data_IF_789519873087
#
_entry.id   IF_789519873087
#
_cell.length_a   1.000
_cell.length_b   1.000
_cell.length_c   1.000
_cell.angle_alpha   90.00
_cell.angle_beta   90.00
_cell.angle_gamma   90.00
#
_symmetry.space_group_name_H-M   'P 1'
#
loop_
_entity.id
_entity.type
_entity.pdbx_description
1 polymer ?
#
# COMPACT_ATOMS: atom_id res chain seq x y z
N UNK A 1 -9.43 40.77 -10.35
CA UNK A 1 -7.99 41.39 -10.40
C UNK A 1 -8.03 41.42 -8.87
N UNK A 2 -6.85 40.68 -8.20
CA UNK A 2 -6.26 41.51 -6.97
C UNK A 2 -6.28 40.91 -5.75
N UNK A 3 -6.68 39.53 -5.31
CA UNK A 3 -6.34 38.70 -4.25
C UNK A 3 -4.76 38.24 -3.84
N UNK A 4 -4.46 38.22 -4.77
CA UNK A 4 -2.95 37.70 -4.68
C UNK A 4 -1.85 38.52 -4.55
N UNK A 5 -2.36 39.73 -4.34
CA UNK A 5 -1.10 40.97 -3.71
C UNK A 5 -0.51 41.22 -2.24
N UNK A 6 0.56 40.01 -2.34
CA UNK A 6 1.16 39.88 -1.16
C UNK A 6 1.64 38.69 -1.21
N UNK A 7 1.38 37.69 -1.74
CA UNK A 7 1.64 36.32 -2.48
C UNK A 7 3.48 36.29 -2.70
N UNK A 8 4.46 35.31 -1.60
CA UNK A 8 5.69 35.12 -2.35
C UNK A 8 6.04 34.88 -3.94
N UNK A 9 6.70 35.28 -4.47
CA UNK A 9 7.10 34.78 -6.13
C UNK A 9 6.79 33.58 -6.42
N UNK A 10 7.37 32.34 -5.64
CA UNK A 10 7.28 31.27 -5.40
C UNK A 10 5.95 30.81 -5.42
N UNK A 11 4.90 31.20 -5.00
CA UNK A 11 3.64 30.89 -4.94
C UNK A 11 3.00 31.46 -6.13
N UNK A 12 3.32 32.38 -6.37
CA UNK A 12 2.32 33.03 -7.54
C UNK A 12 2.83 32.21 -8.80
N UNK A 13 3.99 31.29 -8.85
CA UNK A 13 4.76 30.93 -10.03
C UNK A 13 4.24 29.28 -9.62
N UNK A 14 3.66 28.33 -8.44
CA UNK A 14 2.74 27.56 -8.77
C UNK A 14 1.45 27.34 -8.78
N UNK A 15 0.77 28.78 -8.06
CA UNK A 15 -0.06 28.86 -9.34
C UNK A 15 -0.68 29.35 -10.44
N UNK A 16 0.38 29.52 -10.78
CA UNK A 16 0.33 30.06 -12.44
C UNK A 16 0.93 28.00 -13.03
N UNK A 17 1.41 27.68 -12.52
CA UNK A 17 1.91 26.46 -12.96
C UNK A 17 0.43 25.38 -12.80
N UNK A 18 -0.64 25.53 -12.26
CA UNK A 18 -1.93 25.02 -11.78
C UNK A 18 -2.57 24.50 -13.16
N UNK A 19 -2.41 25.11 -14.70
CA UNK A 19 -2.61 24.64 -15.83
C UNK A 19 -2.10 22.75 -15.91
N UNK A 20 -0.39 22.82 -16.15
CA UNK A 20 -0.16 21.98 -15.63
C UNK A 20 -0.22 20.85 -14.98
N UNK A 21 -0.72 20.81 -13.99
CA UNK A 21 -0.54 20.45 -12.39
C UNK A 21 -1.94 19.64 -13.28
N UNK A 22 -3.38 20.27 -13.79
CA UNK A 22 -4.62 19.55 -14.15
C UNK A 22 -4.18 18.80 -15.09
N UNK A 23 -3.63 19.41 -16.44
CA UNK A 23 -3.04 18.33 -17.40
C UNK A 23 -2.59 17.38 -16.92
N UNK A 24 -1.47 16.64 -15.81
CA UNK A 24 -1.00 15.73 -15.11
C UNK A 24 -2.06 14.82 -14.88
N UNK A 25 -2.82 15.57 -13.60
CA UNK A 25 -4.16 15.16 -12.76
C UNK A 25 -4.83 14.41 -13.59
N UNK A 26 -5.59 15.14 -15.19
CA UNK A 26 -6.50 14.28 -15.96
C UNK A 26 -5.37 13.31 -16.90
N UNK A 27 -4.47 13.29 -17.40
CA UNK A 27 -3.59 12.41 -17.34
C UNK A 27 -3.59 10.82 -16.81
N UNK A 28 -3.74 11.23 -15.65
CA UNK A 28 -3.53 10.31 -14.51
C UNK A 28 -4.89 9.37 -14.43
N UNK A 29 -5.99 10.18 -14.40
CA UNK A 29 -7.29 9.76 -14.00
C UNK A 29 -7.58 8.59 -15.35
N UNK A 30 -7.23 9.10 -16.76
CA UNK A 30 -7.56 8.25 -18.32
C UNK A 30 -6.60 7.37 -18.39
N UNK A 31 -5.33 7.20 -17.76
CA UNK A 31 -4.78 6.25 -17.45
C UNK A 31 -5.18 5.30 -16.27
N UNK A 32 -5.95 5.70 -15.42
CA UNK A 32 -6.55 4.58 -13.93
C UNK A 32 -7.24 3.79 -14.68
N UNK A 33 -8.25 4.36 -15.53
CA UNK A 33 -9.72 4.33 -16.18
C UNK A 33 -9.37 3.07 -17.20
N UNK A 34 -8.49 3.40 -18.57
CA UNK A 34 -7.88 2.39 -19.21
C UNK A 34 -8.10 1.18 -18.51
N UNK A 35 -6.99 1.48 -17.24
CA UNK A 35 -6.09 -0.02 -16.89
C UNK A 35 -7.07 -0.32 -15.57
N UNK A 36 -8.07 -0.34 -15.49
CA UNK A 36 -8.99 -0.58 -14.61
C UNK A 36 -8.59 -0.46 -12.84
N UNK A 37 -7.97 0.85 -12.86
CA UNK A 37 -7.35 1.12 -11.66
C UNK A 37 -8.24 2.66 -11.07
N UNK A 38 -8.65 2.03 -9.63
CA UNK A 38 -9.52 2.82 -8.65
C UNK A 38 -8.98 4.13 -8.20
N UNK A 39 -9.08 5.34 -8.23
CA UNK A 39 -8.23 6.43 -7.60
C UNK A 39 -9.67 6.67 -7.09
N UNK A 40 -9.20 6.55 -5.53
CA UNK A 40 -10.11 6.59 -4.23
C UNK A 40 -9.55 8.36 -3.62
N UNK A 41 -10.34 9.02 -3.65
CA UNK A 41 -10.37 10.36 -2.84
C UNK A 41 -10.71 10.20 -1.59
N UNK A 42 -9.97 10.84 -0.48
CA UNK A 42 -9.88 10.57 1.09
C UNK A 42 -11.48 10.71 1.58
N UNK A 43 -12.57 11.19 1.17
CA UNK A 43 -13.98 11.40 0.78
C UNK A 43 -14.86 10.71 0.02
N UNK A 44 -14.20 9.54 -0.50
CA UNK A 44 -15.27 8.75 -1.51
C UNK A 44 -15.47 7.49 -0.52
N UNK A 45 -16.73 7.03 -0.37
CA UNK A 45 -17.24 5.88 0.45
C UNK A 45 -16.22 4.68 -0.05
N UNK A 46 -15.53 4.52 -1.21
CA UNK A 46 -14.11 3.52 -0.94
C UNK A 46 -12.96 3.60 -0.34
N UNK A 47 -12.64 4.70 -0.14
CA UNK A 47 -11.45 4.90 0.26
C UNK A 47 -11.52 3.93 2.15
N UNK A 48 -10.60 3.41 2.36
CA UNK A 48 -10.22 2.91 3.49
C UNK A 48 -10.72 3.35 4.78
N UNK A 49 -11.69 3.14 5.32
CA UNK A 49 -12.14 3.66 6.24
C UNK A 49 -10.68 3.84 7.52
N UNK A 50 -10.05 2.31 7.54
CA UNK A 50 -9.08 2.46 8.37
C UNK A 50 -8.14 3.40 8.24
N UNK A 51 -7.30 3.95 7.25
CA UNK A 51 -6.61 4.82 6.46
C UNK A 51 -6.96 6.61 7.09
N UNK A 52 -8.44 6.87 7.14
CA UNK A 52 -8.82 8.30 7.26
C UNK A 52 -9.26 8.33 9.27
N UNK A 53 -8.76 7.61 9.18
CA UNK A 53 -8.12 7.62 11.10
C UNK A 53 -6.92 7.92 11.44
N UNK A 54 -6.09 7.97 9.93
CA UNK A 54 -4.40 7.93 10.12
C UNK A 54 -4.33 9.55 10.19
N UNK A 55 -3.41 10.28 11.06
CA UNK A 55 -3.13 11.68 10.87
C UNK A 55 -2.31 12.44 9.69
N UNK A 56 -1.96 11.54 9.03
CA UNK A 56 -0.72 11.24 7.43
C UNK A 56 -1.92 10.77 6.15
N UNK A 57 -2.86 10.18 6.29
CA UNK A 57 -3.99 9.86 5.42
C UNK A 57 -3.58 10.46 4.09
N UNK A 58 -3.14 9.72 3.03
CA UNK A 58 -3.14 10.11 1.83
C UNK A 58 -3.97 10.52 1.52
N UNK A 59 -4.60 12.18 0.60
CA UNK A 59 -5.67 12.59 -0.08
C UNK A 59 -6.21 11.43 -1.02
N UNK A 60 -5.36 10.82 -1.89
CA UNK A 60 -5.86 9.91 -3.18
C UNK A 60 -4.85 8.54 -3.01
N UNK A 61 -5.35 7.31 -3.54
CA UNK A 61 -5.01 6.19 -3.23
C UNK A 61 -5.56 5.70 -4.67
N UNK A 62 -4.62 4.99 -5.60
CA UNK A 62 -4.68 4.30 -6.77
C UNK A 62 -4.66 2.79 -6.06
N UNK A 63 -5.65 2.05 -6.57
CA UNK A 63 -6.32 0.57 -6.31
C UNK A 63 -6.53 0.10 -7.72
N UNK A 64 -6.06 -0.89 -7.35
CA UNK A 64 -6.17 -1.90 -8.78
C UNK A 64 -6.60 -3.51 -8.24
N UNK A 65 -7.34 -3.89 -8.44
CA UNK A 65 -7.65 -5.51 -7.55
C UNK A 65 -9.35 -5.33 -7.39
N UNK A 66 -9.81 -6.85 -6.33
CA UNK A 66 -10.87 -7.11 -6.11
C UNK A 66 -11.77 -7.10 -4.82
N UNK A 67 -10.44 -6.99 -3.60
CA UNK A 67 -10.33 -7.12 -2.47
C UNK A 67 -11.35 -6.02 -1.67
N UNK A 68 -12.47 -6.20 -0.76
CA UNK A 68 -12.78 -5.24 -0.48
C UNK A 68 -12.03 -4.10 1.00
N UNK A 69 -11.31 -3.25 0.53
CA UNK A 69 -10.17 -2.68 1.53
C UNK A 69 -11.13 -2.33 2.54
N UNK A 70 -12.53 -2.28 3.36
CA UNK A 70 -13.16 -2.16 4.20
C UNK A 70 -13.52 -3.56 5.17
N UNK A 71 -13.16 -4.26 4.14
CA UNK A 71 -13.51 -6.20 4.93
C UNK A 71 -13.11 -5.75 6.66
N UNK A 72 -14.01 -6.73 7.20
CA UNK A 72 -13.95 -6.56 8.34
C UNK A 72 -12.83 -6.99 9.74
N UNK A 73 -11.67 -7.82 8.74
CA UNK A 73 -10.45 -8.06 9.28
C UNK A 73 -9.59 -8.01 8.11
N UNK A 74 -8.26 -7.28 8.41
CA UNK A 74 -7.24 -6.46 7.90
C UNK A 74 -6.26 -6.63 8.39
N UNK A 75 -5.07 -7.69 8.41
CA UNK A 75 -4.01 -7.93 9.29
C UNK A 75 -2.75 -7.45 7.88
N UNK A 76 -1.38 -6.75 8.69
CA UNK A 76 -0.40 -6.16 8.22
C UNK A 76 0.63 -7.59 8.38
N UNK A 77 1.22 -8.07 7.33
CA UNK A 77 2.56 -8.94 7.80
C UNK A 77 3.86 -8.27 7.57
N UNK A 78 4.94 -8.42 7.97
CA UNK A 78 5.73 -7.49 7.61
C UNK A 78 7.27 -7.69 8.76
N UNK A 79 8.25 -8.15 7.99
CA UNK A 79 9.49 -8.27 7.99
C UNK A 79 10.81 -8.02 7.21
N UNK A 80 11.98 -8.79 7.60
CA UNK A 80 13.17 -8.66 6.94
C UNK A 80 13.09 -9.45 5.72
N UNK A 81 14.07 -8.58 5.00
CA UNK A 81 13.87 -8.70 3.30
C UNK A 81 14.78 -9.76 3.28
N UNK A 82 15.85 -10.42 4.38
CA UNK A 82 16.07 -11.89 4.35
C UNK A 82 15.11 -12.66 5.08
N UNK A 83 14.50 -13.28 4.64
CA UNK A 83 13.30 -14.32 5.68
C UNK A 83 14.32 -15.44 5.77
N UNK A 84 14.43 -16.56 7.07
CA UNK A 84 14.98 -17.64 7.32
C UNK A 84 13.93 -18.63 7.09
N UNK A 85 14.99 -19.96 6.65
CA UNK A 85 13.37 -20.92 6.67
C UNK A 85 12.54 -21.22 7.78
N UNK A 86 13.01 -20.84 9.15
CA UNK A 86 12.24 -20.41 10.02
C UNK A 86 10.75 -19.49 10.54
N UNK A 87 11.41 -18.36 9.46
CA UNK A 87 9.82 -17.31 9.58
C UNK A 87 9.32 -17.72 8.65
N UNK A 88 10.10 -18.12 7.07
CA UNK A 88 8.92 -18.86 6.31
C UNK A 88 7.65 -20.23 6.80
N UNK A 89 8.31 -21.18 7.33
CA UNK A 89 7.35 -22.02 7.89
C UNK A 89 6.17 -20.92 8.74
N UNK A 90 6.88 -20.52 9.89
CA UNK A 90 6.31 -19.56 10.17
C UNK A 90 4.97 -18.48 9.86
N UNK A 91 5.20 -18.37 8.84
CA UNK A 91 4.22 -17.53 8.15
C UNK A 91 3.24 -18.30 7.14
N UNK A 92 3.80 -19.42 6.82
CA UNK A 92 2.81 -20.47 6.38
C UNK A 92 1.85 -21.38 7.38
N UNK A 93 2.48 -21.46 9.07
CA UNK A 93 1.77 -22.02 9.87
C UNK A 93 0.29 -21.02 10.46
N UNK A 94 1.27 -19.74 10.42
CA UNK A 94 0.19 -18.29 10.68
C UNK A 94 -1.39 -18.43 9.47
N UNK A 95 -0.50 -18.14 8.61
CA UNK A 95 -1.80 -17.81 7.88
C UNK A 95 -2.96 -18.88 7.21
N UNK A 96 -2.12 -19.92 7.06
CA UNK A 96 -3.17 -21.41 7.21
C UNK A 96 -3.89 -21.35 8.20
N UNK A 97 -3.33 -21.12 9.64
CA UNK A 97 -4.48 -21.03 11.03
C UNK A 97 -5.27 -20.18 11.02
N UNK A 98 -4.95 -18.86 10.30
CA UNK A 98 -5.97 -17.53 10.66
C UNK A 98 -6.90 -18.13 9.85
N UNK A 99 -6.37 -18.87 8.48
CA UNK A 99 -7.61 -19.12 6.64
C UNK A 99 -8.70 -19.66 7.75
N UNK A 100 -8.38 -20.91 8.81
CA UNK A 100 -9.16 -21.70 9.35
C UNK A 100 -9.60 -21.11 10.55
N UNK A 101 -9.57 -19.94 11.03
CA UNK A 101 -10.81 -19.37 12.24
C UNK A 101 -10.83 -18.22 11.63
N UNK A 102 -10.67 -17.71 10.96
CA UNK A 102 -11.32 -16.11 10.28
C UNK A 102 -11.30 -16.19 8.46
N UNK A 103 -11.57 -17.03 7.66
CA UNK A 103 -11.07 -16.74 6.40
C UNK A 103 -11.19 -15.75 5.73
N UNK A 104 -12.43 -14.88 6.03
CA UNK A 104 -12.38 -13.48 5.44
C UNK A 104 -11.72 -12.49 5.71
N UNK A 105 -10.72 -13.02 6.26
CA UNK A 105 -9.41 -11.91 6.64
C UNK A 105 -8.33 -11.49 5.62
N UNK A 106 -8.38 -10.04 5.17
CA UNK A 106 -7.38 -9.62 3.99
C UNK A 106 -5.81 -9.49 4.53
N UNK A 107 -4.83 -10.56 3.93
CA UNK A 107 -3.63 -10.18 4.10
C UNK A 107 -2.86 -8.96 3.32
N UNK A 108 -2.25 -7.86 4.39
CA UNK A 108 -1.57 -6.57 3.87
C UNK A 108 -0.30 -6.25 3.87
N UNK A 109 0.72 -6.60 2.73
CA UNK A 109 2.21 -6.21 2.35
C UNK A 109 2.91 -5.18 2.07
N UNK A 110 3.57 -5.23 2.04
CA UNK A 110 4.72 -4.43 0.91
C UNK A 110 4.85 -4.94 -0.43
N UNK A 111 4.67 -6.45 -0.43
CA UNK A 111 5.47 -6.48 -1.99
C UNK A 111 7.21 -6.90 -2.42
N UNK A 112 8.04 -6.82 -0.55
CA UNK A 112 9.31 -6.48 -1.21
C UNK A 112 9.43 -8.33 -0.74
N UNK A 113 11.06 -8.24 -0.71
CA UNK A 113 11.41 -9.87 -0.73
C UNK A 113 11.78 -9.66 0.45
N UNK A 114 11.58 -11.46 0.90
CA UNK A 114 11.82 -11.77 2.07
C UNK A 114 10.06 -12.46 2.40
N UNK A 115 9.63 -11.35 4.06
CA UNK A 115 8.46 -11.86 4.75
C UNK A 115 7.67 -11.85 3.93
N UNK A 116 7.59 -10.18 2.90
CA UNK A 116 6.18 -9.39 3.11
C UNK A 116 5.64 -10.53 1.41
N UNK A 117 6.66 -10.86 0.33
CA UNK A 117 6.28 -11.77 -0.63
C UNK A 117 5.73 -13.33 -0.14
N UNK A 118 6.34 -13.66 0.67
CA UNK A 118 5.76 -14.96 1.72
C UNK A 118 4.63 -14.90 2.47
N UNK A 119 4.25 -13.86 3.18
CA UNK A 119 2.97 -13.32 3.63
C UNK A 119 2.09 -13.32 2.23
N UNK A 120 2.26 -12.73 1.31
CA UNK A 120 1.75 -12.83 -0.43
C UNK A 120 0.98 -13.93 -0.76
N UNK A 121 2.08 -14.78 -0.63
CA UNK A 121 2.12 -16.17 -1.05
C UNK A 121 1.24 -17.07 -0.47
N UNK A 122 2.12 -17.27 0.59
CA UNK A 122 0.71 -18.29 1.51
C UNK A 122 -0.57 -17.45 1.62
N UNK A 123 -0.74 -16.40 1.27
CA UNK A 123 -2.02 -15.89 1.47
C UNK A 123 -2.73 -16.00 0.16
N UNK A 124 -2.36 -16.41 -0.97
CA UNK A 124 -2.92 -16.39 -2.50
C UNK A 124 -3.29 -18.41 -2.51
N UNK A 125 -1.95 -19.37 -1.79
CA UNK A 125 -2.17 -20.25 -1.76
C UNK A 125 -3.53 -21.09 -0.75
N UNK A 126 -4.02 -20.04 0.42
CA UNK A 126 -4.78 -20.20 1.03
C UNK A 126 -6.38 -19.55 0.60
N UNK A 127 -6.20 -19.29 -0.60
CA UNK A 127 -7.40 -18.89 -1.31
C UNK A 127 -7.79 -16.81 -0.53
N UNK A 128 -7.32 -16.73 0.36
CA UNK A 128 -7.07 -15.13 1.41
C UNK A 128 -7.05 -14.44 0.35
N UNK A 129 -7.41 -13.42 0.41
CA UNK A 129 -7.24 -11.91 -0.27
C UNK A 129 -5.60 -11.65 -0.18
N UNK A 130 -5.39 -10.90 -0.87
CA UNK A 130 -4.22 -10.02 -0.38
C UNK A 130 -3.58 -8.60 -0.99
N UNK A 131 -3.50 -7.85 -0.23
CA UNK A 131 -3.21 -6.26 -1.03
C UNK A 131 -1.58 -6.18 -0.63
N UNK A 132 -1.44 -5.52 -1.92
CA UNK A 132 0.08 -4.70 -1.44
C UNK A 132 -0.12 -3.62 -1.65
N UNK A 133 0.53 -2.87 -0.81
CA UNK A 133 0.93 -1.75 -0.18
C UNK A 133 2.29 -1.37 -1.28
N UNK A 134 2.33 -0.53 -2.37
CA UNK A 134 3.76 0.03 -3.52
C UNK A 134 4.42 0.95 -3.01
N UNK A 135 5.46 1.43 -3.53
CA UNK A 135 6.53 2.53 -2.96
C UNK A 135 6.56 3.14 -4.60
N UNK A 136 5.91 2.85 -5.48
CA UNK A 136 5.62 3.45 -7.11
C UNK A 136 4.42 3.39 -7.42
N UNK A 137 4.28 3.98 -8.90
CA UNK A 137 3.07 3.84 -9.52
C UNK A 137 2.76 2.37 -10.32
N UNK A 138 1.60 2.33 -10.32
CA UNK A 138 0.73 0.86 -10.66
C UNK A 138 1.57 0.90 -12.31
N UNK A 139 2.31 1.71 -13.07
CA UNK A 139 2.67 1.83 -14.27
C UNK A 139 4.05 0.73 -14.15
N UNK A 140 3.96 1.07 -13.20
CA UNK A 140 5.86 -0.14 -13.09
C UNK A 140 5.64 -1.34 -11.85
N UNK A 141 6.80 -2.15 -11.66
CA UNK A 141 6.71 -2.90 -10.64
C UNK A 141 8.00 -3.49 -10.15
N UNK A 142 8.40 -3.19 -8.78
CA UNK A 142 9.37 -3.59 -8.18
C UNK A 142 8.87 -4.39 -6.68
N UNK A 143 9.96 -5.27 -6.51
CA UNK A 143 11.03 -5.84 -7.65
C UNK A 143 10.22 -6.66 -9.10
N UNK A 144 10.46 -6.58 -9.72
CA UNK A 144 10.04 -7.12 -10.73
C UNK A 144 9.82 -8.62 -10.71
N UNK A 145 10.66 -9.59 -10.09
CA UNK A 145 10.87 -10.58 -9.93
C UNK A 145 9.36 -11.28 -9.57
N UNK A 146 8.72 -10.50 -9.20
CA UNK A 146 7.12 -11.04 -8.07
C UNK A 146 6.33 -9.99 -8.86
N UNK A 147 6.35 -10.16 -10.58
CA UNK A 147 5.09 -10.02 -11.47
C UNK A 147 4.23 -10.90 -11.20
N UNK A 148 4.61 -12.71 -11.39
CA UNK A 148 3.43 -13.20 -11.55
C UNK A 148 2.70 -13.13 -9.77
N UNK A 149 3.14 -13.05 -8.93
CA UNK A 149 2.70 -12.87 -7.76
C UNK A 149 1.70 -11.91 -7.77
N UNK A 150 2.05 -10.52 -8.37
CA UNK A 150 1.29 -9.34 -7.97
C UNK A 150 -0.23 -9.18 -9.35
N UNK A 151 0.46 -10.01 -10.54
CA UNK A 151 -1.01 -10.33 -11.74
C UNK A 151 -2.00 -11.07 -10.88
N UNK A 152 -1.86 -12.04 -9.86
CA UNK A 152 -2.43 -13.33 -8.77
C UNK A 152 -3.18 -12.12 -8.30
N UNK A 153 -2.64 -11.33 -7.71
CA UNK A 153 -3.19 -10.37 -6.33
C UNK A 153 -4.26 -9.68 -7.02
N UNK A 154 -4.21 -9.40 -7.84
CA UNK A 154 -5.17 -8.34 -8.93
C UNK A 154 -6.56 -9.72 -9.07
N UNK A 155 -6.24 -10.81 -9.01
CA UNK A 155 -7.81 -11.06 -9.20
C UNK A 155 -8.17 -12.19 -7.76
N UNK A 156 -7.06 -11.71 -6.11
CA UNK A 156 -7.38 -12.27 -5.18
C UNK A 156 -6.66 -11.67 -4.51
N UNK A 157 -7.39 -9.90 -4.52
CA UNK A 157 -6.99 -9.01 -3.77
C UNK A 157 -6.83 -8.04 -4.12
N UNK A 158 -5.34 -7.17 -4.52
CA UNK A 158 -5.43 -6.28 -4.96
C UNK A 158 -3.73 -5.69 -4.64
N UNK A 159 -3.22 -4.01 -5.38
CA UNK A 159 -2.35 -3.60 -5.31
C UNK A 159 -2.69 -2.17 -5.28
N UNK A 160 -2.16 -1.49 -4.01
CA UNK A 160 -2.66 0.03 -3.98
C UNK A 160 -1.29 0.77 -3.80
N UNK A 161 -1.57 1.96 -4.15
CA UNK A 161 -0.24 3.17 -4.01
C UNK A 161 -0.88 4.37 -3.38
N UNK A 162 -0.16 5.21 -3.18
CA UNK A 162 -0.61 6.64 -3.39
C UNK A 162 0.13 7.29 -4.53
N UNK A 163 0.76 6.78 -5.34
CA UNK A 163 2.07 7.56 -5.93
C UNK A 163 1.28 7.53 -7.50
N UNK A 164 1.31 8.13 -8.03
CA UNK A 164 0.96 8.27 -9.27
C UNK A 164 1.93 7.53 -10.39
N UNK A 165 1.85 7.14 -11.65
CA UNK A 165 2.15 6.57 -12.86
C UNK A 165 3.47 7.52 -12.87
N UNK A 166 4.54 6.96 -13.12
CA UNK A 166 6.06 7.38 -13.36
C UNK A 166 6.73 7.63 -12.45
N UNK A 167 5.87 7.72 -11.12
CA UNK A 167 7.35 7.58 -10.00
C UNK A 167 8.09 6.03 -9.54
N UNK A 168 9.04 6.30 -9.72
CA UNK A 168 9.80 5.18 -9.71
C UNK A 168 10.10 4.66 -7.92
N UNK A 169 10.57 3.28 -7.84
CA UNK A 169 10.82 3.25 -6.25
C UNK A 169 12.19 3.61 -6.06
N UNK A 170 11.77 4.61 -5.10
CA UNK A 170 13.10 5.02 -4.37
C UNK A 170 12.91 4.49 -2.61
N UNK A 171 14.07 4.69 -2.12
CA UNK A 171 14.27 4.06 -0.78
C UNK A 171 13.32 5.14 0.26
N UNK A 172 13.17 6.38 -0.21
CA UNK A 172 12.59 7.40 0.89
C UNK A 172 10.72 7.04 0.58
N UNK A 173 10.73 6.56 -0.62
CA UNK A 173 9.09 5.81 -1.11
C UNK A 173 8.63 4.61 -0.63
N UNK A 174 10.02 3.92 0.10
CA UNK A 174 9.62 2.67 1.15
C UNK A 174 9.28 2.94 2.18
N UNK A 175 9.89 3.88 2.76
CA UNK A 175 10.06 4.61 4.16
C UNK A 175 8.09 5.11 4.44
N UNK A 176 8.04 6.18 3.53
CA UNK A 176 6.84 6.34 3.44
C UNK A 176 5.97 5.69 3.31
N UNK A 177 5.82 4.63 2.66
CA UNK A 177 4.96 3.57 2.10
C UNK A 177 4.17 3.05 3.45
N UNK A 178 5.14 2.87 4.52
CA UNK A 178 4.60 1.74 5.53
C UNK A 178 4.32 2.48 6.60
N UNK A 179 3.42 4.04 6.63
CA UNK A 179 2.67 4.21 7.15
C UNK A 179 0.96 3.91 6.40
N UNK A 180 1.17 3.70 5.58
CA UNK A 180 -0.10 3.28 5.00
C UNK A 180 -0.48 1.62 4.77
N UNK A 181 0.66 0.97 4.80
CA UNK A 181 0.87 -0.68 5.29
C UNK A 181 -0.02 -0.65 6.73
N UNK A 182 0.93 0.10 7.16
CA UNK A 182 0.32 0.01 8.77
C UNK A 182 -0.79 0.42 9.17
N UNK A 183 -1.39 1.62 8.44
CA UNK A 183 -2.85 2.37 8.16
C UNK A 183 -4.07 1.55 8.09
N UNK A 184 -4.23 0.73 6.96
CA UNK A 184 -4.97 -0.22 6.28
C UNK A 184 -5.00 -1.09 7.44
N UNK A 185 -4.86 -1.52 8.36
CA UNK A 185 -4.46 -2.48 8.93
C UNK A 185 -5.31 -2.69 10.62
N UNK A 186 -6.20 -3.57 10.53
CA UNK A 186 -6.26 -4.15 12.43
C UNK A 186 -5.04 -4.05 13.25
N UNK A 187 -4.44 -4.89 12.82
CA UNK A 187 -3.34 -5.62 13.84
C UNK A 187 -1.77 -5.39 12.82
N UNK A 188 -0.70 -5.21 13.38
CA UNK A 188 0.83 -5.42 12.08
C UNK A 188 1.61 -6.69 13.20
N UNK A 189 1.66 -7.74 12.27
CA UNK A 189 2.82 -8.79 12.79
C UNK A 189 3.65 -8.38 12.05
N UNK A 190 5.03 -8.87 12.93
CA UNK A 190 6.41 -8.65 13.07
C UNK A 190 7.46 -10.07 12.87
N UNK A 191 7.19 -11.08 11.57
CA UNK A 191 7.82 -12.22 11.94
C UNK A 191 9.23 -11.82 12.15
N UNK A 192 10.40 -11.65 11.28
CA UNK A 192 12.00 -11.04 11.50
C UNK A 192 11.91 -10.01 11.23
N UNK A 193 12.99 -8.96 11.83
CA UNK A 193 13.31 -7.83 11.66
C UNK A 193 14.96 -8.23 12.45
N UNK A 194 15.72 -7.55 11.44
CA UNK A 194 17.28 -6.83 12.18
C UNK A 194 16.79 -6.38 13.02
N UNK A 195 18.21 -5.17 14.25
CA UNK A 195 17.92 -4.52 15.13
C UNK A 195 17.64 -2.81 14.27
N UNK A 196 17.53 -2.76 13.19
CA UNK A 196 17.57 -1.72 12.39
C UNK A 196 16.99 -1.68 10.94
N UNK A 197 15.59 -3.16 11.05
CA UNK A 197 15.02 -3.71 9.47
C UNK A 197 14.20 -2.34 9.38
N UNK A 198 13.39 -2.46 8.04
CA UNK A 198 12.21 -1.50 7.70
C UNK A 198 10.99 -2.06 8.51
N UNK A 199 10.87 -3.50 9.09
CA UNK A 199 9.83 -4.29 9.66
C UNK A 199 9.61 -3.54 11.14
N UNK A 200 10.73 -2.90 11.70
CA UNK A 200 10.49 -2.05 12.90
C UNK A 200 10.05 -0.97 12.72
N UNK A 201 10.53 -0.31 11.73
CA UNK A 201 9.57 1.27 11.81
C UNK A 201 8.32 0.60 11.13
N UNK A 202 7.79 0.12 10.13
CA UNK A 202 6.34 -0.25 10.33
C UNK A 202 5.43 -0.60 11.36
N UNK A 203 6.32 -1.57 12.57
CA UNK A 203 5.69 -1.79 13.48
C UNK A 203 5.41 -0.51 14.68
N UNK A 204 6.47 0.43 14.48
CA UNK A 204 6.51 1.71 15.43
C UNK A 204 5.33 2.74 14.96
N UNK A 205 4.84 2.79 13.60
CA UNK A 205 3.94 3.43 13.09
C UNK A 205 2.85 2.84 13.46
N UNK A 206 2.78 1.31 13.24
CA UNK A 206 1.75 1.13 13.70
C UNK A 206 0.83 1.14 15.32
N UNK A 207 2.28 0.98 16.08
CA UNK A 207 1.73 1.31 17.71
C UNK A 207 1.60 2.59 17.86
N UNK A 208 2.02 3.91 16.78
CA UNK A 208 1.20 5.01 17.19
C UNK A 208 0.28 5.47 16.48
N UNK A 209 -0.34 4.45 15.19
CA UNK A 209 -2.07 4.39 15.04
C UNK A 209 -2.77 3.57 15.82
N UNK A 210 -1.96 2.67 16.94
CA UNK A 210 -2.89 1.76 17.50
C UNK A 210 -3.65 0.68 16.94
N UNK A 211 -2.58 0.05 15.77
CA UNK A 211 -2.75 -1.13 14.69
C UNK A 211 -1.60 -2.08 15.50
#
# INVERSE_FOLDING_TARGET
GSIFLGLPKRVLADINDMASMRDRAEEELAWADDHGVKALCLNDDGYPDRMKEAPDAPLMLFYKGTANLNARHIINIVGTRHCTRYGEDLIRAFVRDLHAMVPDTIVVSGLAYGVDIHAHREALANGMDTVAVLAHGLDTLYPPTHRDDANRMVSQGGLITEYMTRTKPDKLNFVRRNRITAGLCDATILVESARKGGGLITTRIAKEYNR
#
